data_IF_227624882051
#
_entry.id   IF_227624882051
#
_cell.length_a   1.000
_cell.length_b   1.000
_cell.length_c   1.000
_cell.angle_alpha   90.00
_cell.angle_beta   90.00
_cell.angle_gamma   90.00
#
_symmetry.space_group_name_H-M   'P 1'
#
loop_
_entity.id
_entity.type
_entity.pdbx_description
1 polymer ?
#
# COMPACT_ATOMS: atom_id res chain seq x y z
N UNK A 1 7.05 -13.07 11.18
CA UNK A 1 6.99 -13.56 9.82
C UNK A 1 5.98 -14.59 9.58
N UNK A 2 5.06 -14.61 9.03
CA UNK A 2 3.95 -15.21 8.51
C UNK A 2 2.73 -14.90 9.11
N UNK A 3 2.32 -13.57 9.35
CA UNK A 3 0.83 -13.27 9.66
C UNK A 3 0.26 -13.47 8.28
N UNK A 4 -0.98 -13.77 8.45
CA UNK A 4 -2.17 -14.12 7.24
C UNK A 4 -2.29 -12.98 6.25
N UNK A 5 -2.12 -11.50 6.86
CA UNK A 5 -2.28 -10.40 6.12
C UNK A 5 -1.37 -10.55 4.95
N UNK A 6 -0.51 -11.23 4.94
CA UNK A 6 1.24 -11.53 3.73
C UNK A 6 1.29 -12.43 3.10
N UNK A 7 -0.53 -13.33 3.34
CA UNK A 7 0.09 -14.46 2.56
C UNK A 7 0.24 -14.58 0.58
N UNK A 8 1.12 -15.37 0.29
CA UNK A 8 1.39 -14.93 -1.03
C UNK A 8 2.02 -13.97 -1.61
N UNK A 9 2.33 -13.12 -0.42
CA UNK A 9 3.41 -11.80 -0.56
C UNK A 9 5.49 -11.71 -0.69
N UNK A 10 6.00 -11.07 -0.91
CA UNK A 10 7.31 -11.24 -1.02
C UNK A 10 7.55 -11.42 0.31
N UNK A 11 8.50 -11.29 0.98
CA UNK A 11 9.10 -10.79 2.14
C UNK A 11 9.45 -9.39 2.33
N UNK A 12 9.87 -8.78 1.26
CA UNK A 12 10.35 -7.63 0.79
C UNK A 12 9.78 -7.41 -0.59
N UNK A 13 8.40 -6.24 -0.22
CA UNK A 13 7.95 -5.69 -1.67
C UNK A 13 7.57 -4.13 -1.58
N UNK A 14 7.61 -3.51 -3.04
CA UNK A 14 6.78 -1.94 -2.60
C UNK A 14 5.29 -2.13 -2.60
N UNK A 15 5.06 -0.83 -1.94
CA UNK A 15 3.51 -0.08 -1.44
C UNK A 15 4.20 1.20 -1.85
N UNK A 16 2.61 1.77 -2.29
CA UNK A 16 2.69 2.86 -2.43
C UNK A 16 1.82 3.91 -0.91
N UNK A 17 2.76 4.89 -0.56
CA UNK A 17 2.54 5.55 0.54
C UNK A 17 2.07 7.23 0.07
N UNK A 18 0.90 7.98 0.68
CA UNK A 18 0.67 8.93 0.74
C UNK A 18 0.36 8.97 2.13
N UNK A 19 1.05 9.66 3.12
CA UNK A 19 0.86 10.15 4.85
C UNK A 19 1.93 11.10 4.59
N UNK A 20 1.03 12.54 5.89
CA UNK A 20 2.47 12.98 6.04
C UNK A 20 2.87 12.41 7.93
N UNK A 21 2.41 11.95 8.84
CA UNK A 21 2.19 11.44 9.77
C UNK A 21 2.77 10.15 9.55
N UNK A 22 2.91 9.50 10.57
CA UNK A 22 3.63 8.06 11.03
C UNK A 22 2.60 7.62 12.51
N UNK A 23 2.86 6.51 12.37
CA UNK A 23 2.64 5.35 13.87
C UNK A 23 4.31 5.66 14.57
N UNK A 24 4.30 6.38 15.77
CA UNK A 24 5.42 7.11 16.54
C UNK A 24 5.45 4.84 17.71
N UNK A 25 4.46 5.00 18.00
CA UNK A 25 4.43 3.56 19.05
C UNK A 25 3.31 2.79 18.75
N UNK A 26 3.33 1.63 18.65
CA UNK A 26 2.64 0.80 19.12
C UNK A 26 2.23 0.47 20.04
N UNK A 27 0.69 0.29 20.56
CA UNK A 27 0.40 0.03 22.06
C UNK A 27 0.93 -1.39 22.55
N UNK A 28 0.68 -1.56 24.04
CA UNK A 28 1.24 -3.14 24.70
C UNK A 28 0.41 -4.22 24.06
N UNK A 29 1.26 -5.16 23.66
CA UNK A 29 0.59 -6.78 23.23
C UNK A 29 0.56 -6.57 21.50
N UNK A 30 0.64 -5.18 20.95
CA UNK A 30 0.56 -5.34 19.73
C UNK A 30 1.35 -5.90 18.47
N UNK A 31 1.06 -6.16 17.57
CA UNK A 31 2.50 -7.15 16.80
C UNK A 31 2.81 -6.72 15.71
N UNK A 32 3.72 -5.85 15.31
CA UNK A 32 4.25 -5.06 14.63
C UNK A 32 4.73 -6.22 13.16
N UNK A 33 4.18 -5.57 12.14
CA UNK A 33 4.12 -6.71 11.05
C UNK A 33 5.42 -6.21 10.05
N UNK A 34 5.61 -4.88 9.75
CA UNK A 34 6.18 -4.43 8.21
C UNK A 34 6.50 -2.39 8.57
N UNK A 35 7.78 -2.43 8.28
CA UNK A 35 8.49 -0.84 8.48
C UNK A 35 9.57 -1.05 7.46
N UNK A 36 9.79 0.43 7.07
CA UNK A 36 10.75 0.46 6.75
C UNK A 36 12.13 1.83 6.64
N UNK A 37 13.01 2.17 5.68
CA UNK A 37 14.01 3.20 7.01
C UNK A 37 13.69 4.32 6.73
N UNK A 38 12.32 4.99 6.40
CA UNK A 38 11.41 6.20 6.80
C UNK A 38 10.80 6.27 7.63
N UNK A 39 9.80 4.90 7.42
CA UNK A 39 8.64 5.15 8.19
C UNK A 39 8.76 3.56 9.14
N UNK A 40 8.95 3.75 10.19
CA UNK A 40 9.10 2.34 10.80
C UNK A 40 8.19 1.18 11.37
N UNK A 41 7.62 2.10 11.10
CA UNK A 41 5.95 1.46 11.35
C UNK A 41 4.74 1.19 10.21
N UNK A 42 4.84 0.55 9.77
CA UNK A 42 4.28 0.45 7.94
C UNK A 42 3.01 -0.52 8.25
N UNK A 43 2.70 -1.10 9.08
CA UNK A 43 2.16 -2.40 9.68
C UNK A 43 1.70 -3.22 10.57
N UNK A 44 0.83 -2.96 11.50
CA UNK A 44 0.42 -4.21 12.60
C UNK A 44 -0.29 -4.30 12.84
N UNK A 45 -0.78 -5.37 13.68
CA UNK A 45 -2.17 -6.28 14.22
C UNK A 45 -1.96 -5.12 15.87
N UNK A 46 -3.76 -4.77 15.80
CA UNK A 46 -3.96 -4.02 17.40
C UNK A 46 -5.04 -5.15 17.85
N UNK A 47 -4.92 -5.15 19.11
CA UNK A 47 -6.22 -5.84 19.72
C UNK A 47 -6.64 -4.96 20.55
N UNK A 48 -8.07 -4.66 20.38
CA UNK A 48 -8.82 -3.78 21.59
C UNK A 48 -10.35 -4.78 21.68
N UNK A 49 -10.17 -5.02 23.12
CA UNK A 49 -11.66 -5.50 23.69
C UNK A 49 -11.49 -7.18 23.01
N UNK A 50 -10.62 -7.74 22.59
CA UNK A 50 -10.65 -8.86 22.07
C UNK A 50 -10.76 -9.00 20.78
N UNK A 51 -10.92 -7.79 19.54
CA UNK A 51 -11.28 -7.68 18.54
C UNK A 51 -9.94 -7.15 17.75
N UNK A 52 -9.54 -8.02 16.71
CA UNK A 52 -7.81 -7.87 16.14
C UNK A 52 -8.37 -7.13 14.58
N UNK A 53 -7.74 -5.75 14.86
CA UNK A 53 -7.79 -5.12 13.43
C UNK A 53 -6.31 -5.01 12.66
N UNK A 54 -6.07 -5.08 11.30
CA UNK A 54 -5.01 -5.42 10.93
C UNK A 54 -5.26 -4.09 10.70
N UNK A 55 -3.77 -3.45 10.17
CA UNK A 55 -3.44 -1.69 10.24
C UNK A 55 -2.34 -1.70 9.04
N UNK A 56 -2.55 -1.52 8.24
CA UNK A 56 -1.14 -0.74 6.89
C UNK A 56 -1.37 0.74 7.10
N UNK A 57 -0.33 1.29 6.87
CA UNK A 57 0.05 2.44 6.39
C UNK A 57 0.08 3.11 4.57
N UNK A 58 0.64 2.10 4.20
CA UNK A 58 0.98 2.15 2.61
C UNK A 58 -0.68 1.69 2.19
N UNK A 59 -0.69 1.74 0.73
CA UNK A 59 -2.08 1.80 -0.14
C UNK A 59 -2.42 0.68 -0.54
N UNK A 60 -2.14 -0.64 -0.59
CA UNK A 60 -3.02 -1.89 -1.44
C UNK A 60 -3.50 -1.49 -2.22
N UNK A 61 -4.55 -0.77 -2.24
CA UNK A 61 -5.96 0.24 -3.40
C UNK A 61 -5.23 0.94 -4.18
N UNK A 62 -3.83 1.53 -3.92
CA UNK A 62 -3.80 2.43 -4.99
C UNK A 62 -2.74 1.66 -5.96
N UNK A 63 -3.62 2.42 -7.21
CA UNK A 63 -2.85 1.90 -8.56
C UNK A 63 -1.79 2.79 -9.45
N UNK A 64 -1.36 2.72 -10.48
CA UNK A 64 -0.42 3.53 -10.61
C UNK A 64 -1.63 5.20 -11.40
N UNK A 65 -2.69 5.05 -11.81
CA UNK A 65 -3.45 5.73 -11.65
C UNK A 65 -4.12 6.38 -11.29
N UNK A 66 -4.17 6.05 -9.65
CA UNK A 66 -4.28 6.69 -8.53
C UNK A 66 -3.27 7.36 -7.75
N UNK A 67 -1.78 7.27 -8.20
CA UNK A 67 -1.21 7.94 -8.11
C UNK A 67 -0.06 8.72 -8.66
N UNK A 68 -1.02 8.86 -10.23
CA UNK A 68 -1.01 9.66 -10.98
C UNK A 68 -1.86 11.22 -10.67
N UNK A 69 -3.20 11.02 -10.59
CA UNK A 69 -3.93 12.02 -9.93
C UNK A 69 -3.58 12.24 -8.35
N UNK A 70 -3.58 11.60 -7.26
CA UNK A 70 -2.81 12.28 -6.60
C UNK A 70 -1.63 13.01 -6.69
N UNK A 71 -0.80 12.53 -7.68
CA UNK A 71 0.45 13.80 -7.60
C UNK A 71 0.02 14.97 -8.68
N UNK A 72 -1.60 14.53 -9.45
CA UNK A 72 -1.69 16.12 -10.30
C UNK A 72 -2.71 16.91 -9.27
N UNK A 73 -3.36 16.08 -8.27
CA UNK A 73 -4.25 17.16 -7.24
C UNK A 73 -3.16 17.94 -6.58
N UNK A 74 -1.87 17.60 -6.01
CA UNK A 74 -1.25 17.83 -5.23
C UNK A 74 0.27 18.56 -5.91
N UNK A 75 0.17 18.91 -7.42
CA UNK A 75 1.33 19.07 -8.12
C UNK A 75 2.54 20.14 -7.26
N UNK A 76 1.49 21.43 -7.20
CA UNK A 76 1.99 22.22 -6.69
C UNK A 76 2.60 22.68 -5.48
N UNK A 77 2.01 21.60 -4.57
CA UNK A 77 3.36 21.49 -3.52
C UNK A 77 3.91 20.86 -3.09
N UNK A 78 4.20 19.50 -4.13
CA UNK A 78 5.16 18.93 -4.82
C UNK A 78 6.45 19.82 -5.20
N UNK A 79 6.10 20.47 -6.21
CA UNK A 79 6.88 21.74 -6.13
C UNK A 79 7.73 22.47 -5.34
N UNK A 80 6.92 22.80 -4.62
CA UNK A 80 7.27 23.79 -3.62
C UNK A 80 8.02 23.07 -2.72
N UNK A 81 7.71 22.23 -2.28
CA UNK A 81 8.46 21.18 -1.57
C UNK A 81 9.61 20.28 -1.87
N UNK A 82 10.38 20.49 -3.42
CA UNK A 82 11.28 19.87 -3.98
C UNK A 82 11.24 18.75 -4.39
N UNK A 83 10.03 17.86 -4.10
CA UNK A 83 9.87 16.11 -4.71
C UNK A 83 9.94 16.75 -6.34
N UNK A 84 9.79 17.61 -7.11
CA UNK A 84 9.62 17.89 -8.40
C UNK A 84 10.53 19.52 -8.63
N UNK A 85 11.17 19.25 -9.68
CA UNK A 85 11.73 21.22 -9.96
C UNK A 85 10.91 21.56 -10.38
N UNK A 86 10.03 21.50 -11.56
CA UNK A 86 8.91 22.43 -11.85
C UNK A 86 7.61 21.86 -12.19
N UNK A 87 6.74 21.88 -12.83
CA UNK A 87 5.45 21.62 -12.94
C UNK A 87 5.37 20.93 -14.12
N UNK A 88 6.28 21.07 -14.85
CA UNK A 88 6.49 20.21 -16.16
C UNK A 88 7.27 18.55 -15.64
N UNK A 89 8.32 19.03 -14.84
CA UNK A 89 8.78 17.48 -14.67
C UNK A 89 7.16 16.48 -14.12
N UNK A 90 6.75 17.12 -13.13
CA UNK A 90 5.27 16.76 -12.71
C UNK A 90 4.60 16.30 -13.14
N UNK A 91 4.38 16.95 -14.75
CA UNK A 91 3.17 16.60 -15.96
C UNK A 91 4.27 15.43 -16.19
N UNK A 92 5.21 15.20 -16.53
CA UNK A 92 5.97 14.18 -17.38
C UNK A 92 5.82 13.12 -16.62
N UNK A 93 5.97 13.22 -14.79
CA UNK A 93 5.93 11.78 -14.21
C UNK A 93 4.65 11.53 -14.10
N UNK A 94 3.37 11.88 -13.92
CA UNK A 94 1.91 11.69 -14.20
C UNK A 94 1.63 11.17 -15.58
N UNK A 95 2.57 11.36 -16.77
CA UNK A 95 2.11 10.88 -17.82
C UNK A 95 2.65 9.62 -17.70
N UNK A 96 3.89 9.33 -17.38
CA UNK A 96 4.66 8.02 -17.58
C UNK A 96 3.71 7.49 -16.63
N UNK A 97 3.25 7.45 -15.64
CA UNK A 97 2.47 6.58 -14.42
C UNK A 97 1.16 6.05 -15.61
N UNK A 98 -0.11 7.01 -16.15
CA UNK A 98 -0.50 6.93 -17.10
C UNK A 98 0.03 6.07 -17.80
N UNK A 99 0.89 6.14 -18.95
CA UNK A 99 1.38 5.57 -19.47
C UNK A 99 1.51 3.93 -19.64
N UNK A 100 2.36 3.89 -18.30
CA UNK A 100 2.83 2.70 -17.64
C UNK A 100 1.21 1.86 -16.77
N UNK A 101 0.26 2.17 -16.65
CA UNK A 101 -1.04 1.83 -16.71
C UNK A 101 -1.93 1.32 -17.33
N UNK A 102 -1.57 2.26 -18.85
CA UNK A 102 -2.41 1.87 -20.00
C UNK A 102 -1.16 0.64 -20.71
N UNK A 103 0.06 0.28 -20.54
CA UNK A 103 0.89 -0.59 -21.06
C UNK A 103 1.66 -1.02 -20.60
N UNK A 104 1.80 -1.98 -19.35
CA UNK A 104 2.43 -2.89 -18.41
C UNK A 104 3.49 -3.11 -18.99
N UNK A 105 3.70 -3.81 -19.81
CA UNK A 105 5.36 -3.58 -20.83
C UNK A 105 6.09 -2.98 -21.31
N UNK A 106 6.03 -1.56 -20.77
CA UNK A 106 7.05 -0.10 -20.99
C UNK A 106 8.12 -0.48 -19.86
N UNK A 107 8.78 -1.37 -20.20
CA UNK A 107 10.11 -1.74 -19.12
C UNK A 107 10.76 -0.44 -19.37
N UNK A 108 10.99 0.13 -19.62
CA UNK A 108 11.73 1.14 -20.17
C UNK A 108 10.88 2.32 -19.19
N UNK A 109 9.87 2.79 -18.91
CA UNK A 109 8.99 3.28 -17.79
C UNK A 109 9.59 3.03 -16.90
N UNK A 110 8.67 1.25 -16.82
CA UNK A 110 9.31 0.86 -15.22
C UNK A 110 10.83 0.70 -14.38
N UNK A 111 11.83 0.51 -15.39
CA UNK A 111 12.96 0.82 -15.05
C UNK A 111 13.27 2.15 -14.50
N UNK A 112 12.97 3.41 -15.11
CA UNK A 112 13.00 4.54 -14.88
C UNK A 112 12.33 5.13 -13.86
N UNK A 113 11.63 4.54 -13.07
CA UNK A 113 10.95 4.87 -12.14
C UNK A 113 10.61 4.46 -11.36
N UNK A 114 11.40 3.08 -11.47
CA UNK A 114 11.83 1.87 -10.12
C UNK A 114 10.13 1.94 -9.65
N UNK A 115 9.69 0.98 -10.61
CA UNK A 115 8.27 0.34 -10.33
C UNK A 115 8.42 -0.91 -10.53
N UNK A 116 8.22 -1.94 -9.79
CA UNK A 116 8.17 -3.36 -10.20
C UNK A 116 6.79 -3.94 -9.93
N UNK A 117 6.45 -5.54 -10.17
CA UNK A 117 5.50 -6.07 -10.48
C UNK A 117 4.36 -5.57 -9.12
N UNK A 118 5.17 -5.66 -7.86
CA UNK A 118 4.45 -5.70 -6.03
C UNK A 118 3.15 -4.42 -6.39
N UNK A 119 3.33 -3.45 -7.14
CA UNK A 119 2.69 -2.78 -6.88
C UNK A 119 1.90 -2.63 -8.23
N UNK A 120 2.64 -2.84 -9.66
CA UNK A 120 1.47 -3.28 -10.76
C UNK A 120 1.26 -4.13 -10.94
N UNK A 121 1.13 -4.98 -10.45
CA UNK A 121 0.35 -6.44 -10.87
C UNK A 121 -1.13 -6.47 -9.24
N UNK A 122 -2.48 -5.86 -10.01
CA UNK A 122 -3.27 -6.02 -8.68
C UNK A 122 -3.39 -7.18 -8.26
N UNK A 123 -3.61 -8.51 -8.91
CA UNK A 123 -3.73 -9.64 -7.98
C UNK A 123 -2.75 -9.41 -6.60
N UNK A 124 -1.65 -9.30 -7.21
CA UNK A 124 -0.20 -9.46 -5.60
C UNK A 124 -0.68 -7.73 -4.65
N UNK A 125 -0.37 -6.90 -5.35
CA UNK A 125 -0.81 -5.81 -4.91
C UNK A 125 -2.27 -5.36 -3.48
N UNK A 126 -2.98 -6.18 -4.12
CA UNK A 126 -4.63 -6.27 -2.95
C UNK A 126 -4.63 -7.29 -2.17
N UNK A 127 -3.38 -8.40 -1.52
CA UNK A 127 -3.30 -9.49 -1.20
C UNK A 127 -3.51 -9.16 0.19
N UNK A 128 -3.69 -8.12 0.37
CA UNK A 128 -3.71 -7.67 1.84
C UNK A 128 -5.36 -8.02 2.43
N UNK A 129 -6.18 -7.25 1.41
CA UNK A 129 -7.41 -7.31 1.43
C UNK A 129 -8.01 -8.47 1.42
N UNK A 130 -7.42 -9.20 -0.17
CA UNK A 130 -7.98 -10.47 -0.10
C UNK A 130 -8.20 -11.50 0.99
N UNK A 131 -6.60 -11.35 1.80
CA UNK A 131 -5.99 -12.21 2.67
C UNK A 131 -6.89 -11.73 4.24
N UNK A 132 -7.45 -10.65 4.43
CA UNK A 132 -8.48 -10.03 5.21
C UNK A 132 -10.04 -10.49 5.55
N UNK A 133 -10.25 -10.44 3.90
CA UNK A 133 -11.62 -11.10 3.86
C UNK A 133 -11.64 -12.47 4.19
N UNK A 134 -10.48 -13.86 3.40
CA UNK A 134 -10.57 -15.29 3.94
C UNK A 134 -10.13 -14.96 5.19
N UNK A 135 -9.71 -14.47 6.24
CA UNK A 135 -8.83 -14.78 7.41
C UNK A 135 -9.84 -14.12 8.58
N UNK A 136 -10.52 -12.97 8.25
CA UNK A 136 -11.52 -12.10 9.43
C UNK A 136 -12.74 -12.67 9.35
N UNK A 137 -13.36 -12.01 7.69
CA UNK A 137 -14.77 -11.85 7.29
C UNK A 137 -15.43 -13.10 7.20
N UNK A 138 -14.65 -14.05 6.41
CA UNK A 138 -15.20 -15.54 6.08
C UNK A 138 -15.20 -16.24 7.33
N UNK A 139 -14.19 -16.52 8.03
CA UNK A 139 -13.99 -17.03 9.43
C UNK A 139 -14.87 -16.92 10.36
N UNK A 140 -15.08 -15.20 10.86
CA UNK A 140 -16.26 -14.82 11.80
C UNK A 140 -17.83 -15.33 11.21
N UNK A 141 -18.25 -15.69 10.21
CA UNK A 141 -19.72 -16.22 9.44
C UNK A 141 -19.36 -17.56 9.73
N UNK A 142 -18.66 -18.63 10.16
CA UNK A 142 -18.95 -19.65 10.44
C UNK A 142 -19.30 -19.69 11.73
N UNK A 143 -19.04 -19.09 12.55
CA UNK A 143 -19.24 -18.95 13.79
C UNK A 143 -20.51 -18.50 14.24
N UNK A 144 -21.63 -17.85 13.25
CA UNK A 144 -22.86 -17.11 13.28
C UNK A 144 -23.61 -18.22 13.35
N UNK A 145 -23.49 -19.21 12.72
CA UNK A 145 -24.07 -20.55 12.05
C UNK A 145 -24.93 -21.37 13.17
N UNK A 146 -23.50 -21.38 14.38
CA UNK A 146 -23.36 -22.78 15.36
C UNK A 146 -24.20 -22.13 16.50
N UNK A 147 -24.91 -21.02 16.46
CA UNK A 147 -26.02 -20.65 17.84
C UNK A 147 -27.10 -20.16 17.63
N UNK A 148 -27.77 -21.09 16.34
CA UNK A 148 -29.10 -20.74 16.05
C UNK A 148 -30.36 -21.84 15.67
#
# INVERSE_FOLDING_TARGET
RAHPLYAGKAPVFDGFTSHFDDVESLPAGSIHLAGNNITPIQAAVVTHEGTAFWAVQYHPEYDLREVAALTRFRKDGLVETGYFADSAAAESFITELETLHADPLRKDIAWRLGIDHDVMDADIRTLEVKNWIENTLRQNSSGLIADA
#
